data_IF_322814065855
#
_entry.id   IF_322814065855
#
_cell.length_a   1.000
_cell.length_b   1.000
_cell.length_c   1.000
_cell.angle_alpha   90.00
_cell.angle_beta   90.00
_cell.angle_gamma   90.00
#
_symmetry.space_group_name_H-M   'P 1'
#
loop_
_entity.id
_entity.type
_entity.pdbx_description
1 polymer ?
#
# COMPACT_ATOMS: atom_id res chain seq x y z
N UNK A 1 8.82 11.90 -34.87
CA UNK A 1 9.01 11.42 -33.73
C UNK A 1 8.46 10.42 -32.95
N UNK A 2 7.27 10.57 -33.28
CA UNK A 2 6.05 9.47 -32.61
C UNK A 2 6.70 8.27 -32.92
N UNK A 3 7.41 7.63 -34.08
CA UNK A 3 7.06 6.49 -34.41
C UNK A 3 8.29 5.95 -33.52
N UNK A 4 9.61 6.38 -33.30
CA UNK A 4 10.68 5.82 -32.61
C UNK A 4 10.59 6.01 -31.63
N UNK A 5 9.88 6.38 -30.36
CA UNK A 5 8.82 6.54 -29.09
C UNK A 5 8.43 5.47 -28.81
N UNK A 6 7.23 5.44 -29.99
CA UNK A 6 6.18 3.74 -29.88
C UNK A 6 7.46 2.84 -30.17
N UNK A 7 8.00 2.70 -30.87
CA UNK A 7 9.27 1.18 -31.01
C UNK A 7 9.67 1.01 -30.09
N UNK A 8 10.08 2.30 -29.26
CA UNK A 8 10.84 2.05 -28.17
C UNK A 8 10.49 1.41 -26.81
N UNK A 9 9.03 2.56 -26.88
CA UNK A 9 8.07 1.51 -25.59
C UNK A 9 7.43 0.11 -25.71
N UNK A 10 6.94 -0.17 -26.80
CA UNK A 10 7.16 -1.38 -27.44
C UNK A 10 8.11 -2.52 -26.76
N UNK A 11 9.31 -2.31 -26.74
CA UNK A 11 10.72 -3.16 -26.34
C UNK A 11 10.42 -3.21 -25.06
N UNK A 12 9.67 -2.20 -24.05
CA UNK A 12 9.83 -2.73 -22.64
C UNK A 12 9.01 -3.07 -22.44
N UNK A 13 7.54 -3.29 -22.83
CA UNK A 13 6.57 -3.77 -22.67
C UNK A 13 6.66 -5.24 -23.22
N UNK A 14 7.22 -5.89 -24.16
CA UNK A 14 7.53 -6.92 -24.76
C UNK A 14 8.53 -7.36 -23.61
N UNK A 15 9.61 -7.27 -23.01
CA UNK A 15 10.77 -7.37 -22.27
C UNK A 15 9.68 -7.74 -21.02
N UNK A 16 8.95 -6.88 -20.20
CA UNK A 16 8.03 -7.38 -19.22
C UNK A 16 7.38 -8.45 -19.55
N UNK A 17 6.59 -8.44 -20.35
CA UNK A 17 5.71 -9.79 -20.89
C UNK A 17 6.18 -11.03 -20.68
N UNK A 18 7.88 -11.28 -21.66
CA UNK A 18 8.52 -12.19 -21.66
C UNK A 18 9.18 -12.64 -20.28
N UNK A 19 9.68 -11.51 -18.91
CA UNK A 19 9.69 -11.66 -17.56
C UNK A 19 8.51 -12.71 -16.91
N UNK A 20 7.19 -12.11 -17.17
CA UNK A 20 6.14 -12.58 -16.96
C UNK A 20 5.98 -14.05 -17.46
N UNK A 21 6.11 -14.57 -18.31
CA UNK A 21 6.11 -15.87 -19.06
C UNK A 21 7.09 -16.54 -18.64
N UNK A 22 8.54 -16.07 -19.07
CA UNK A 22 9.02 -17.07 -18.05
C UNK A 22 8.98 -17.27 -16.15
N UNK A 23 8.75 -16.12 -15.29
CA UNK A 23 7.96 -16.80 -14.37
C UNK A 23 6.98 -17.33 -14.14
N UNK A 24 5.82 -17.71 -15.20
CA UNK A 24 5.00 -18.44 -15.11
C UNK A 24 5.47 -20.05 -15.26
N UNK A 25 6.30 -19.86 -16.56
CA UNK A 25 7.00 -21.24 -16.52
C UNK A 25 7.68 -21.98 -15.56
N UNK A 26 8.41 -21.20 -14.52
CA UNK A 26 8.98 -21.48 -13.81
C UNK A 26 8.03 -21.86 -12.38
N UNK A 27 6.73 -20.84 -12.48
CA UNK A 27 5.88 -21.59 -11.17
C UNK A 27 5.44 -22.78 -11.61
N UNK A 28 5.14 -22.89 -12.48
CA UNK A 28 4.39 -24.32 -13.26
C UNK A 28 5.47 -25.72 -12.81
N UNK A 29 6.63 -25.32 -12.89
CA UNK A 29 7.53 -26.50 -12.57
C UNK A 29 8.18 -26.36 -11.23
N UNK A 30 7.49 -25.62 -10.22
CA UNK A 30 7.56 -25.60 -8.75
C UNK A 30 6.05 -25.73 -8.01
N UNK A 31 4.78 -26.24 -9.32
CA UNK A 31 3.80 -25.92 -8.57
C UNK A 31 3.46 -25.41 -7.89
N UNK A 32 3.35 -23.67 -8.33
CA UNK A 32 2.67 -22.56 -7.58
C UNK A 32 1.75 -21.94 -8.84
N UNK A 33 0.67 -21.27 -8.27
CA UNK A 33 0.36 -20.54 -9.11
C UNK A 33 0.74 -19.22 -9.07
N UNK A 34 1.30 -18.20 -9.79
CA UNK A 34 1.53 -16.64 -10.02
C UNK A 34 -0.05 -16.16 -8.72
N UNK A 35 0.71 -15.06 -8.36
CA UNK A 35 -0.13 -14.37 -7.13
C UNK A 35 -0.03 -12.71 -7.68
N UNK A 36 -0.95 -11.99 -8.70
CA UNK A 36 -0.41 -10.84 -8.36
C UNK A 36 -0.93 -10.01 -7.56
N UNK A 37 -0.16 -8.97 -6.82
CA UNK A 37 -0.39 -8.45 -5.71
C UNK A 37 -1.43 -6.87 -6.66
N UNK A 38 -1.94 -6.70 -5.84
CA UNK A 38 -3.34 -5.82 -6.69
C UNK A 38 -3.22 -4.73 -5.59
N UNK A 39 -3.67 -3.53 -5.70
CA UNK A 39 -3.65 -2.53 -4.74
C UNK A 39 -4.62 -1.19 -5.36
N UNK A 40 -4.82 -1.65 -6.32
CA UNK A 40 -5.82 -0.18 -7.15
C UNK A 40 -4.45 1.04 -7.26
N UNK A 41 -3.52 0.98 -7.45
CA UNK A 41 -2.80 1.73 -8.19
C UNK A 41 -1.75 2.11 -8.92
N UNK A 42 -1.71 2.75 -9.96
CA UNK A 42 -1.14 2.55 -11.18
C UNK A 42 0.15 1.33 -11.43
N UNK A 43 0.78 0.90 -10.41
CA UNK A 43 1.90 -0.06 -10.99
C UNK A 43 1.42 -1.28 -11.04
N UNK A 44 0.52 -1.66 -9.76
CA UNK A 44 -0.05 -2.87 -9.71
C UNK A 44 -1.53 -3.19 -11.05
N UNK A 45 -2.22 -1.79 -11.40
CA UNK A 45 -2.72 -2.07 -12.65
C UNK A 45 -1.93 -2.79 -13.98
N UNK A 46 -1.07 -1.89 -13.85
CA UNK A 46 -0.08 -1.93 -14.99
C UNK A 46 0.52 -3.81 -15.38
N UNK A 47 0.79 -3.64 -14.10
CA UNK A 47 1.26 -5.42 -14.29
C UNK A 47 0.11 -6.47 -13.97
N UNK A 48 -1.21 -6.20 -13.34
CA UNK A 48 -1.96 -6.70 -13.81
C UNK A 48 -2.34 -7.21 -15.15
N UNK A 49 -1.97 -5.69 -16.09
CA UNK A 49 -3.17 -6.28 -17.11
C UNK A 49 -1.53 -6.59 -18.34
N UNK A 50 -0.46 -6.60 -18.10
CA UNK A 50 0.62 -7.33 -18.71
C UNK A 50 0.51 -8.72 -18.52
N UNK A 51 0.36 -9.60 -17.23
CA UNK A 51 -0.12 -10.40 -16.84
C UNK A 51 -1.23 -11.23 -17.85
N UNK A 52 -2.50 -10.29 -17.89
CA UNK A 52 -3.48 -10.72 -19.07
C UNK A 52 -3.07 -11.07 -20.57
N UNK A 53 -2.27 -10.37 -20.87
CA UNK A 53 -1.39 -9.75 -22.18
C UNK A 53 -0.36 -11.04 -22.23
N UNK A 54 0.13 -10.92 -21.45
CA UNK A 54 1.32 -12.58 -21.50
C UNK A 54 0.58 -13.64 -21.37
N UNK A 55 -0.53 -13.85 -21.41
CA UNK A 55 -2.05 -14.70 -21.39
C UNK A 55 -1.49 -16.04 -20.50
N UNK A 56 -1.03 -15.88 -19.23
CA UNK A 56 -0.81 -17.14 -17.93
C UNK A 56 -1.80 -16.69 -17.47
N UNK A 57 -1.68 -18.09 -16.60
CA UNK A 57 -2.74 -18.50 -15.32
C UNK A 57 -2.24 -17.92 -14.05
N UNK A 58 -3.31 -16.96 -13.52
CA UNK A 58 -2.53 -16.50 -12.04
C UNK A 58 -4.22 -15.91 -11.28
N UNK A 59 -3.52 -15.39 -10.29
CA UNK A 59 -4.93 -14.81 -9.33
C UNK A 59 -4.09 -13.28 -9.29
N UNK A 60 -5.32 -12.59 -9.04
CA UNK A 60 -4.84 -11.45 -8.27
C UNK A 60 -5.45 -11.15 -6.85
N UNK A 61 -5.03 -10.95 -5.81
CA UNK A 61 -5.32 -10.18 -4.68
C UNK A 61 -5.19 -9.16 -4.04
N UNK A 62 -6.24 -8.45 -3.64
CA UNK A 62 -6.06 -6.92 -2.90
C UNK A 62 -6.43 -7.32 -1.33
N UNK A 63 -5.13 -6.99 -0.51
CA UNK A 63 -4.87 -6.61 0.79
C UNK A 63 -5.48 -5.49 1.24
N UNK A 64 -6.66 -6.00 1.85
CA UNK A 64 -7.62 -5.01 1.77
C UNK A 64 -7.26 -4.45 3.81
N UNK A 65 -6.87 -2.84 3.56
CA UNK A 65 -6.61 -2.51 4.69
C UNK A 65 -7.43 -1.09 5.38
N UNK A 66 -6.87 -0.13 5.26
CA UNK A 66 -7.98 1.23 5.34
C UNK A 66 -7.44 2.42 4.25
N UNK A 67 -8.03 1.66 3.48
CA UNK A 67 -8.05 2.29 2.26
C UNK A 67 -9.11 3.13 2.00
N UNK A 68 -9.05 4.44 0.78
CA UNK A 68 -10.22 4.83 0.35
C UNK A 68 -11.50 4.43 -0.04
N UNK A 69 -12.59 4.98 0.43
CA UNK A 69 -13.87 4.71 -0.07
C UNK A 69 -13.74 4.41 -1.83
N UNK A 70 -12.85 6.00 -2.20
CA UNK A 70 -13.04 5.96 -4.26
C UNK A 70 -12.17 4.62 -4.43
N UNK A 71 -11.06 4.37 -3.49
CA UNK A 71 -10.13 3.56 -4.34
C UNK A 71 -10.87 1.53 -4.03
N UNK A 72 -11.92 1.75 -2.76
CA UNK A 72 -12.57 0.03 -3.06
C UNK A 72 -13.68 0.00 -3.97
N UNK A 73 -14.15 1.34 -4.24
CA UNK A 73 -15.46 1.27 -5.23
C UNK A 73 -14.46 0.88 -6.34
N UNK A 74 -13.78 1.89 -6.67
CA UNK A 74 -12.79 2.01 -8.29
C UNK A 74 -12.55 0.32 -8.41
N UNK A 75 -12.02 -0.36 -7.01
CA UNK A 75 -11.11 -1.90 -7.45
C UNK A 75 -12.66 -2.69 -7.77
N UNK A 76 -13.67 -2.81 -6.90
CA UNK A 76 -14.86 -3.76 -7.08
C UNK A 76 -15.60 -3.29 -8.59
N UNK A 77 -15.31 -2.00 -8.61
CA UNK A 77 -16.04 -2.08 -9.88
C UNK A 77 -15.37 -2.05 -11.27
N UNK A 78 -14.09 -2.06 -11.68
CA UNK A 78 -13.05 -2.04 -12.13
C UNK A 78 -12.36 -3.54 -12.94
N UNK A 79 -12.07 -4.02 -11.31
CA UNK A 79 -11.46 -5.26 -11.43
C UNK A 79 -11.96 -6.55 -10.21
N UNK A 80 -12.97 -6.88 -10.85
CA UNK A 80 -14.16 -7.56 -10.24
C UNK A 80 -13.45 -9.13 -9.61
N UNK A 81 -12.70 -9.56 -10.63
CA UNK A 81 -12.01 -10.61 -10.75
C UNK A 81 -10.61 -10.71 -9.34
N UNK A 82 -10.41 -9.06 -9.05
CA UNK A 82 -9.48 -9.71 -7.84
C UNK A 82 -9.87 -9.86 -6.55
N UNK A 83 -9.11 -10.85 -5.87
CA UNK A 83 -9.89 -11.35 -4.92
C UNK A 83 -9.56 -10.58 -2.97
N UNK A 84 -10.25 -10.34 -2.61
CA UNK A 84 -10.34 -9.52 -1.67
C UNK A 84 -9.47 -10.35 -0.40
N UNK A 85 -8.74 -10.14 -0.11
CA UNK A 85 -8.18 -11.13 1.32
C UNK A 85 -8.06 -9.54 2.85
N UNK A 86 -8.61 -10.52 3.88
CA UNK A 86 -9.00 -9.86 5.01
C UNK A 86 -9.20 -11.21 6.53
N UNK A 87 -8.01 -11.24 6.53
CA UNK A 87 -7.99 -12.50 7.71
C UNK A 87 -7.83 -11.66 9.28
N UNK A 88 -7.78 -10.18 9.53
CA UNK A 88 -8.41 -9.83 10.36
C UNK A 88 -10.22 -9.41 10.21
N UNK A 89 -10.82 -9.82 10.95
CA UNK A 89 -12.16 -9.50 10.70
C UNK A 89 -12.87 -8.37 10.92
N UNK A 90 -11.86 -7.77 11.89
CA UNK A 90 -12.41 -6.42 12.58
C UNK A 90 -11.85 -5.81 11.70
N UNK A 91 -12.54 -4.52 11.89
CA UNK A 91 -12.86 -3.62 10.81
C UNK A 91 -11.35 -2.65 11.57
N UNK A 92 -10.68 -2.00 10.83
CA UNK A 92 -9.32 -1.11 11.02
C UNK A 92 -9.49 -0.51 12.57
N UNK A 93 -10.43 0.25 12.66
CA UNK A 93 -10.62 0.72 13.85
C UNK A 93 -10.79 0.22 15.30
N UNK A 94 -11.40 -0.98 15.19
CA UNK A 94 -11.88 -2.07 15.92
C UNK A 94 -10.47 -3.03 15.92
N UNK A 95 -9.88 -3.54 15.20
CA UNK A 95 -8.52 -4.52 15.38
C UNK A 95 -7.74 -3.29 16.33
N UNK A 96 -7.56 -1.98 15.92
CA UNK A 96 -6.80 -1.45 16.73
C UNK A 96 -7.78 -1.14 18.78
N UNK A 97 -8.98 -0.87 18.97
CA UNK A 97 -8.91 -1.44 20.22
C UNK A 97 -8.74 -2.85 20.57
N UNK A 98 -9.18 -3.94 19.76
CA UNK A 98 -8.98 -4.99 20.73
C UNK A 98 -7.79 -6.05 20.33
N UNK A 99 -7.02 -5.47 19.56
CA UNK A 99 -5.94 -6.04 19.88
C UNK A 99 -4.76 -5.30 19.64
N UNK A 100 -4.82 -4.13 19.43
CA UNK A 100 -3.99 -3.27 19.47
C UNK A 100 -4.04 -2.85 21.33
N UNK A 101 -5.09 -2.74 22.17
CA UNK A 101 -5.90 -1.92 23.18
C UNK A 101 -5.84 -0.22 23.21
N UNK A 102 -6.35 -0.43 22.02
CA UNK A 102 -6.72 1.82 21.49
C UNK A 102 -5.33 2.18 20.72
N UNK A 103 -3.91 1.51 20.85
CA UNK A 103 -2.57 2.05 20.20
C UNK A 103 -2.87 2.25 19.36
N UNK A 104 -2.73 3.54 18.38
CA UNK A 104 -2.66 4.23 17.20
C UNK A 104 -1.09 3.41 16.53
N UNK A 105 -0.90 3.29 15.85
CA UNK A 105 -0.03 2.58 15.06
C UNK A 105 1.19 3.86 14.66
N UNK A 106 2.47 3.63 15.07
CA UNK A 106 3.42 4.72 14.89
C UNK A 106 4.41 4.25 13.68
N UNK A 107 5.37 4.98 12.95
CA UNK A 107 6.53 5.10 11.85
C UNK A 107 7.05 3.08 12.48
N UNK A 108 7.89 3.56 13.93
CA UNK A 108 7.86 2.37 14.28
C UNK A 108 7.15 1.02 14.89
N UNK A 109 5.89 1.29 15.29
CA UNK A 109 5.35 -0.23 15.46
C UNK A 109 3.52 -0.16 14.40
N UNK A 110 4.25 -0.51 12.89
CA UNK A 110 3.62 -0.58 12.20
C UNK A 110 2.27 -1.65 12.10
N UNK A 111 2.58 -1.91 13.00
CA UNK A 111 1.45 -3.36 13.47
C UNK A 111 0.25 -3.60 12.25
N UNK A 112 -0.68 -1.99 11.81
CA UNK A 112 -1.88 -2.74 10.83
C UNK A 112 -0.95 -2.82 8.99
N UNK A 113 0.49 -2.58 9.09
CA UNK A 113 1.11 -3.01 8.17
C UNK A 113 1.21 -4.26 7.89
N UNK A 114 1.69 -4.92 9.10
CA UNK A 114 2.00 -6.43 9.17
C UNK A 114 0.07 -7.00 9.60
N UNK A 115 -0.58 -6.68 9.91
CA UNK A 115 -1.99 -7.22 10.25
C UNK A 115 -2.36 -7.30 8.85
N UNK A 116 -2.60 -6.38 8.08
CA UNK A 116 -3.43 -6.15 7.19
C UNK A 116 -2.45 -6.40 5.55
N UNK A 117 -1.04 -6.03 5.39
CA UNK A 117 -0.67 -5.72 4.25
C UNK A 117 0.74 -7.31 4.30
N UNK A 118 1.21 -7.57 5.10
CA UNK A 118 1.97 -8.04 5.52
C UNK A 118 1.90 -9.76 6.70
N UNK A 119 0.33 -10.19 6.43
CA UNK A 119 0.01 -10.97 7.27
C UNK A 119 0.95 -12.10 6.47
N UNK A 120 1.21 -12.58 7.45
CA UNK A 120 2.13 -14.34 6.99
C UNK A 120 0.91 -15.17 6.43
N UNK A 121 -0.08 -15.35 6.93
CA UNK A 121 -0.89 -15.82 6.05
C UNK A 121 -1.19 -15.00 4.86
N UNK A 122 -0.73 -13.93 4.44
CA UNK A 122 -1.18 -13.22 2.77
C UNK A 122 0.02 -14.00 2.27
N UNK A 123 1.41 -14.33 2.31
CA UNK A 123 2.53 -14.91 2.13
C UNK A 123 2.14 -16.46 0.63
N UNK A 124 1.91 -15.70 0.09
CA UNK A 124 2.23 -16.45 -1.40
C UNK A 124 3.42 -17.18 -2.00
N UNK A 125 3.53 -18.68 -2.59
CA UNK A 125 4.70 -18.95 -2.96
C UNK A 125 5.50 -18.27 -3.68
N UNK A 126 4.60 -17.73 -4.48
CA UNK A 126 4.94 -16.96 -5.93
C UNK A 126 4.16 -15.36 -6.26
N UNK A 127 4.74 -15.06 -6.14
CA UNK A 127 4.22 -13.24 -6.09
C UNK A 127 4.85 -12.56 -7.50
N UNK A 128 4.17 -12.15 -8.50
CA UNK A 128 4.23 -11.04 -9.05
C UNK A 128 3.58 -9.06 -8.68
N UNK A 129 4.44 -8.34 -8.17
CA UNK A 129 4.23 -6.97 -7.65
C UNK A 129 4.76 -6.05 -8.58
N UNK A 130 4.13 -4.90 -8.57
CA UNK A 130 4.67 -3.49 -9.47
C UNK A 130 5.50 -2.93 -8.75
N UNK A 131 6.72 -3.50 -8.56
CA UNK A 131 7.37 -2.67 -7.23
C UNK A 131 8.40 -2.11 -8.40
N UNK A 132 9.12 -0.79 -8.10
CA UNK A 132 9.87 -0.09 -9.24
C UNK A 132 11.03 0.85 -8.45
N UNK A 133 12.78 0.89 -8.98
CA UNK A 133 13.69 1.17 -8.19
C UNK A 133 13.35 2.61 -7.91
N UNK A 134 12.64 3.53 -8.79
CA UNK A 134 12.60 5.03 -8.88
C UNK A 134 11.54 5.07 -7.86
N UNK A 135 10.49 4.39 -7.39
CA UNK A 135 10.08 5.20 -5.69
C UNK A 135 10.29 5.35 -4.99
N UNK A 136 11.61 4.64 -4.65
CA UNK A 136 12.17 5.07 -3.39
C UNK A 136 13.71 4.23 -3.12
N UNK A 137 14.79 5.34 -2.39
CA UNK A 137 15.81 4.74 -2.28
C UNK A 137 15.92 3.47 -1.40
N UNK A 138 15.03 2.96 -0.50
CA UNK A 138 15.16 1.81 -0.58
C UNK A 138 14.75 0.57 -1.33
N UNK A 139 14.25 0.87 -2.71
CA UNK A 139 13.62 0.20 -3.92
C UNK A 139 14.89 -0.03 -4.65
N UNK A 140 15.65 0.94 -5.04
CA UNK A 140 16.72 0.81 -6.13
C UNK A 140 17.44 -0.35 -5.58
N UNK A 141 18.32 -1.28 -4.77
CA UNK A 141 18.26 -2.68 -4.58
C UNK A 141 17.56 -3.65 -5.28
N UNK A 142 16.16 -3.43 -5.05
CA UNK A 142 15.24 -4.60 -6.10
C UNK A 142 15.75 -5.25 -7.32
N UNK A 143 16.03 -6.35 -7.83
CA UNK A 143 15.95 -7.13 -9.11
C UNK A 143 14.80 -7.96 -9.38
N UNK A 144 15.01 -7.77 -10.50
CA UNK A 144 13.77 -8.39 -11.19
C UNK A 144 13.20 -9.83 -10.97
N UNK A 145 13.95 -10.57 -10.16
CA UNK A 145 13.52 -11.75 -9.35
C UNK A 145 14.24 -11.90 -8.07
N UNK A 146 13.68 -12.06 -6.98
CA UNK A 146 13.90 -12.37 -5.87
C UNK A 146 13.62 -13.51 -4.70
N UNK A 147 14.13 -14.35 -4.16
CA UNK A 147 14.26 -15.31 -3.74
C UNK A 147 14.04 -15.10 -1.91
N UNK A 148 12.83 -16.10 -1.26
CA UNK A 148 13.02 -15.53 0.00
C UNK A 148 14.48 -15.67 0.79
N UNK A 149 15.21 -17.19 0.59
CA UNK A 149 16.64 -16.71 1.71
C UNK A 149 17.59 -17.40 0.07
N UNK A 150 18.72 -17.87 0.78
CA UNK A 150 19.65 -18.02 0.15
C UNK A 150 19.51 -19.56 -0.26
N UNK A 151 18.65 -20.69 1.06
CA UNK A 151 18.53 -21.47 0.77
C UNK A 151 17.51 -21.86 -0.65
N UNK A 152 16.45 -21.18 -0.29
CA UNK A 152 15.52 -21.06 -1.48
C UNK A 152 16.30 -20.87 -2.80
N UNK A 153 17.52 -20.21 -2.87
CA UNK A 153 18.03 -20.07 -3.93
C UNK A 153 18.78 -21.89 -4.69
N UNK A 154 19.38 -21.92 -3.66
CA UNK A 154 20.07 -24.00 -3.29
C UNK A 154 19.59 -24.55 -3.83
N UNK A 155 18.06 -24.63 -3.40
CA UNK A 155 17.00 -25.94 -3.58
C UNK A 155 16.56 -25.51 -5.05
N UNK A 156 16.24 -24.62 -5.83
CA UNK A 156 15.87 -23.86 -6.65
C UNK A 156 16.98 -23.84 -7.67
N UNK A 157 18.50 -24.23 -7.36
CA UNK A 157 19.57 -23.50 -8.63
C UNK A 157 19.40 -24.08 -9.96
N UNK A 158 18.84 -25.13 -10.14
CA UNK A 158 18.56 -25.83 -11.11
C UNK A 158 17.77 -24.97 -12.33
N UNK A 159 16.33 -24.70 -11.66
CA UNK A 159 15.08 -24.00 -12.39
C UNK A 159 15.35 -22.50 -12.45
N UNK A 160 15.92 -22.33 -11.27
CA UNK A 160 15.97 -20.49 -11.62
C UNK A 160 16.83 -20.09 -12.28
N UNK A 161 18.28 -20.23 -12.47
CA UNK A 161 19.32 -20.15 -13.25
C UNK A 161 18.48 -19.95 -14.93
N UNK A 162 18.16 -21.41 -15.17
CA UNK A 162 17.36 -21.78 -16.93
C UNK A 162 16.68 -20.57 -17.21
N UNK A 163 15.99 -20.19 -16.23
CA UNK A 163 15.06 -18.89 -16.81
C UNK A 163 15.64 -17.52 -16.74
N UNK A 164 16.42 -17.52 -15.94
CA UNK A 164 16.66 -16.05 -15.02
C UNK A 164 18.42 -15.56 -15.42
N UNK A 165 19.04 -16.59 -16.23
CA UNK A 165 20.28 -16.71 -16.18
C UNK A 165 21.44 -15.16 -16.28
N UNK A 166 20.84 -14.58 -17.31
CA UNK A 166 21.14 -12.89 -17.62
C UNK A 166 19.95 -11.80 -16.73
N UNK A 167 19.33 -11.95 -15.57
CA UNK A 167 18.88 -11.26 -14.54
C UNK A 167 19.30 -11.42 -13.03
N UNK A 168 19.62 -10.98 -12.39
CA UNK A 168 20.43 -10.51 -10.92
C UNK A 168 19.44 -11.29 -10.11
N UNK A 169 19.55 -12.31 -8.98
CA UNK A 169 18.66 -12.60 -8.28
C UNK A 169 18.76 -12.53 -6.91
N UNK A 170 18.29 -11.70 -6.24
CA UNK A 170 18.35 -11.53 -4.57
C UNK A 170 17.79 -12.18 -3.71
N UNK A 171 18.49 -12.24 -2.90
CA UNK A 171 17.68 -12.97 -1.73
C UNK A 171 16.91 -12.37 -0.59
N UNK A 172 15.65 -12.29 0.18
CA UNK A 172 14.82 -11.49 0.86
C UNK A 172 13.67 -10.95 0.43
N UNK A 173 13.11 -11.92 -0.29
CA UNK A 173 11.82 -11.38 -0.43
C UNK A 173 10.74 -12.18 0.61
N UNK A 174 9.98 -11.67 0.83
CA UNK A 174 8.39 -12.58 1.76
C UNK A 174 8.06 -13.32 1.37
N UNK A 175 7.85 -14.14 0.15
CA UNK A 175 7.54 -15.34 -1.08
C UNK A 175 8.53 -15.81 -1.12
N UNK A 176 8.30 -17.49 -1.72
CA UNK A 176 9.33 -18.58 -1.90
C UNK A 176 9.70 -17.60 -2.56
N UNK A 177 9.46 -17.28 -4.19
CA UNK A 177 9.69 -17.01 -5.43
C UNK A 177 9.01 -15.26 -5.53
N UNK A 178 9.87 -13.84 -6.18
CA UNK A 178 8.99 -13.00 -6.48
C UNK A 178 9.12 -12.49 -7.67
N UNK A 179 8.65 -12.39 -8.68
CA UNK A 179 8.51 -11.31 -9.63
C UNK A 179 8.44 -9.63 -9.80
N UNK A 180 9.40 -8.71 -10.16
CA UNK A 180 9.14 -7.67 -10.32
C UNK A 180 9.17 -7.01 -11.90
N UNK A 181 8.51 -7.48 -12.83
CA UNK A 181 8.55 -7.22 -14.28
C UNK A 181 8.67 -5.40 -14.82
N UNK A 182 8.50 -4.94 -14.06
CA UNK A 182 8.30 -3.25 -14.03
C UNK A 182 9.76 -3.04 -13.58
N UNK A 183 10.51 -3.51 -12.62
CA UNK A 183 11.27 -3.09 -11.20
C UNK A 183 12.26 -1.76 -11.95
N UNK A 184 12.71 -1.46 -13.61
CA UNK A 184 13.23 -0.60 -13.95
C UNK A 184 12.62 0.28 -14.87
N UNK A 185 11.23 0.07 -15.23
CA UNK A 185 10.17 1.27 -15.20
C UNK A 185 10.53 2.54 -14.80
N UNK A 186 10.11 3.90 -15.42
CA UNK A 186 10.35 5.31 -14.67
C UNK A 186 8.31 5.41 -14.51
N UNK A 187 8.46 6.77 -14.05
CA UNK A 187 6.73 6.56 -13.36
C UNK A 187 6.00 7.04 -15.05
N UNK A 188 6.80 8.14 -15.91
CA UNK A 188 6.85 8.04 -16.79
C UNK A 188 6.45 6.87 -18.36
N UNK A 189 6.60 6.25 -17.64
CA UNK A 189 6.63 4.63 -18.78
C UNK A 189 5.23 4.20 -17.77
N UNK A 190 5.31 3.87 -16.99
CA UNK A 190 3.75 3.56 -16.36
C UNK A 190 2.52 4.26 -16.64
N UNK A 191 2.77 5.91 -16.94
CA UNK A 191 1.43 6.21 -17.18
C UNK A 191 1.42 6.67 -18.17
N UNK A 192 2.26 6.09 -19.19
CA UNK A 192 2.70 5.89 -20.82
C UNK A 192 1.35 4.87 -20.92
N UNK A 193 1.95 3.53 -20.31
CA UNK A 193 1.30 2.49 -20.70
C UNK A 193 -0.39 2.61 -20.13
N UNK A 194 -0.19 3.17 -19.46
CA UNK A 194 -2.15 3.03 -18.99
C UNK A 194 -2.72 3.77 -20.14
N UNK A 195 -1.61 5.37 -20.33
CA UNK A 195 -2.37 5.81 -21.42
C UNK A 195 -2.98 5.06 -22.89
N UNK A 196 -1.78 4.38 -23.59
CA UNK A 196 -1.93 3.49 -24.42
C UNK A 196 -2.77 2.14 -24.49
N UNK A 197 -2.62 1.82 -23.41
CA UNK A 197 -3.54 0.85 -23.38
C UNK A 197 -5.50 0.99 -22.39
N UNK A 198 -5.36 2.25 -22.83
CA UNK A 198 -6.84 2.98 -21.52
C UNK A 198 -6.98 2.28 -20.95
N UNK A 199 -6.29 1.77 -19.72
CA UNK A 199 -6.33 1.77 -18.48
C UNK A 199 -7.39 2.61 -17.62
N UNK A 200 -8.06 2.35 -16.56
CA UNK A 200 -8.56 2.95 -15.93
C UNK A 200 -7.84 3.58 -15.02
N UNK A 201 -8.25 5.05 -14.47
CA UNK A 201 -7.50 5.81 -13.46
C UNK A 201 -8.26 5.72 -12.29
N UNK A 202 -7.41 5.05 -10.74
CA UNK A 202 -7.83 5.61 -9.39
C UNK A 202 -8.26 7.12 -9.17
N UNK A 203 -9.62 7.43 -8.92
CA UNK A 203 -9.60 8.92 -8.78
C UNK A 203 -9.27 9.31 -7.72
N UNK A 204 -7.87 8.43 -6.63
CA UNK A 204 -7.44 9.12 -5.76
C UNK A 204 -5.99 9.82 -6.73
N UNK A 205 -6.11 9.64 -7.28
CA UNK A 205 -5.05 10.47 -8.32
C UNK A 205 -4.82 12.13 -9.07
N UNK A 206 -6.68 11.99 -8.68
CA UNK A 206 -6.73 13.53 -8.85
C UNK A 206 -6.71 14.30 -7.61
N UNK A 207 -6.17 13.70 -6.32
CA UNK A 207 -6.24 14.43 -5.36
C UNK A 207 -4.69 14.20 -4.75
N UNK A 208 -4.33 12.94 -5.05
CA UNK A 208 -2.85 12.47 -4.27
C UNK A 208 -2.06 11.73 -5.85
N UNK A 209 -0.51 11.96 -5.32
CA UNK A 209 -0.02 11.45 -6.20
C UNK A 209 0.47 9.79 -5.92
N UNK A 210 -0.14 9.29 -4.97
CA UNK A 210 -0.75 7.79 -4.33
C UNK A 210 -1.56 7.25 -3.98
N UNK A 211 -1.57 5.97 -4.45
CA UNK A 211 -2.99 5.59 -3.44
C UNK A 211 -2.38 4.40 -2.29
N UNK A 212 -3.53 4.26 -1.81
CA UNK A 212 -2.62 3.45 -0.34
C UNK A 212 -3.76 3.76 0.75
N UNK A 213 -3.32 4.16 2.20
CA UNK A 213 -4.57 4.15 3.49
C UNK A 213 -4.96 5.44 3.33
N UNK A 214 -5.97 5.55 3.64
CA UNK A 214 -6.48 7.29 3.78
C UNK A 214 -5.83 7.86 4.89
N UNK A 215 -5.03 7.83 5.65
CA UNK A 215 -4.42 8.03 6.72
C UNK A 215 -3.03 7.53 6.95
N UNK A 216 -2.39 7.77 7.65
CA UNK A 216 -0.88 6.98 7.82
C UNK A 216 0.07 7.62 8.40
N UNK A 217 0.00 6.69 9.55
CA UNK A 217 1.69 7.73 10.35
C UNK A 217 3.18 8.01 9.43
N UNK A 218 3.05 6.82 8.47
CA UNK A 218 4.21 7.06 7.88
C UNK A 218 4.23 7.84 6.16
N UNK A 219 2.74 8.64 6.32
CA UNK A 219 2.55 9.30 5.06
C UNK A 219 2.81 10.61 5.90
N UNK A 220 3.41 11.39 4.68
CA UNK A 220 3.54 13.54 5.07
C UNK A 220 2.30 13.70 5.51
N UNK A 221 2.69 14.56 6.55
CA UNK A 221 1.47 15.46 7.05
C UNK A 221 0.89 15.86 6.37
N UNK A 222 1.11 16.96 5.17
CA UNK A 222 0.33 17.52 3.99
C UNK A 222 -0.73 16.60 3.87
N UNK A 223 -0.04 15.40 3.34
CA UNK A 223 -1.48 14.01 3.21
C UNK A 223 -2.40 13.74 3.96
N UNK A 224 -1.96 13.20 5.00
CA UNK A 224 -3.00 12.92 6.46
C UNK A 224 -3.98 14.48 6.67
N UNK A 225 -3.44 15.29 7.06
CA UNK A 225 -4.04 16.82 6.64
C UNK A 225 -5.23 16.88 5.84
N UNK A 226 -5.45 16.63 4.60
CA UNK A 226 -6.02 16.53 3.45
C UNK A 226 -7.01 15.58 3.29
N UNK A 227 -6.55 14.26 4.13
CA UNK A 227 -7.63 13.65 4.59
C UNK A 227 -8.46 13.86 5.44
N UNK A 228 -7.97 14.28 6.69
CA UNK A 228 -8.17 14.59 7.93
C UNK A 228 -9.76 16.16 7.48
N UNK A 229 -9.55 17.14 6.51
CA UNK A 229 -10.24 17.67 6.37
C UNK A 229 -11.27 17.39 5.43
N UNK A 230 -11.02 16.51 4.64
CA UNK A 230 -11.91 15.88 3.69
C UNK A 230 -12.83 15.39 4.21
N UNK A 231 -12.27 14.28 5.26
CA UNK A 231 -13.08 13.35 6.03
C UNK A 231 -13.12 13.49 7.54
N UNK A 232 -13.84 14.20 8.07
CA UNK A 232 -13.81 14.90 9.47
C UNK A 232 -14.25 13.84 10.36
N UNK A 233 -15.38 12.95 9.77
CA UNK A 233 -15.92 12.02 10.58
C UNK A 233 -14.83 10.60 10.73
N UNK A 234 -13.80 10.37 10.47
CA UNK A 234 -12.60 9.81 10.73
C UNK A 234 -12.14 10.45 12.47
N UNK A 235 -11.91 11.75 12.06
CA UNK A 235 -11.69 11.47 13.49
C UNK A 235 -12.32 11.38 14.80
N UNK A 236 -13.58 11.61 14.31
CA UNK A 236 -14.56 11.03 15.85
C UNK A 236 -14.48 9.67 15.75
N UNK A 237 -14.63 9.08 14.49
CA UNK A 237 -14.69 7.45 14.93
C UNK A 237 -13.00 7.12 15.78
N UNK A 238 -12.43 7.99 15.02
CA UNK A 238 -10.88 7.51 16.63
C UNK A 238 -10.94 8.15 17.89
N UNK A 239 -11.75 9.26 17.25
CA UNK A 239 -11.82 9.88 18.99
C UNK A 239 -12.80 8.37 19.71
N UNK A 240 -13.86 8.08 19.35
CA UNK A 240 -14.82 7.20 19.94
C UNK A 240 -14.04 5.87 20.35
N UNK A 241 -13.20 5.32 19.65
CA UNK A 241 -12.55 4.12 18.91
C UNK A 241 -11.55 4.31 20.21
N UNK A 242 -10.73 5.45 20.72
CA UNK A 242 -9.96 5.16 21.99
C UNK A 242 -10.77 5.95 23.07
N UNK A 243 -11.80 6.40 23.83
CA UNK A 243 -12.34 6.69 24.61
C UNK A 243 -13.04 5.31 24.45
N UNK A 244 -13.44 4.45 24.20
CA UNK A 244 -14.12 3.30 24.28
C UNK A 244 -12.75 1.66 25.11
N UNK A 245 -11.29 2.20 24.47
CA UNK A 245 -10.30 1.48 24.49
C UNK A 245 -10.13 2.16 25.97
N UNK A 246 -10.24 3.10 26.10
CA UNK A 246 -9.65 4.14 27.37
C UNK A 246 -10.80 3.05 29.02
N UNK A 247 -11.98 2.97 28.63
CA UNK A 247 -12.71 2.75 29.62
C UNK A 247 -12.74 1.37 29.77
N UNK A 248 -11.61 0.64 28.72
CA UNK A 248 -11.45 -0.83 28.80
C UNK A 248 -9.78 -1.17 29.61
N UNK A 249 -9.83 -0.27 30.18
CA UNK A 249 -8.41 -0.07 30.96
C UNK A 249 -7.14 -0.14 29.66
N UNK A 250 -7.55 0.67 28.67
CA UNK A 250 -5.75 -0.10 28.27
C UNK A 250 -4.84 1.44 28.18
N UNK A 251 -5.47 3.11 28.00
CA UNK A 251 -4.68 3.98 27.63
C UNK A 251 -5.04 5.42 28.15
N UNK A 252 -4.71 6.34 28.45
CA UNK A 252 -5.43 7.91 28.40
C UNK A 252 -4.51 8.71 27.13
N UNK A 253 -5.28 9.75 26.99
CA UNK A 253 -5.19 10.96 26.13
C UNK A 253 -3.28 11.88 26.43
N UNK A 254 -2.62 11.27 27.20
CA UNK A 254 -1.32 11.79 26.99
C UNK A 254 -0.46 11.44 25.75
N UNK A 255 0.18 12.62 25.58
CA UNK A 255 1.31 12.41 24.72
C UNK A 255 2.21 11.98 25.19
N UNK A 256 3.28 10.91 25.45
CA UNK A 256 3.87 10.86 26.53
C UNK A 256 5.39 11.09 25.80
N UNK A 257 6.43 11.69 26.27
CA UNK A 257 7.52 12.69 26.05
C UNK A 257 7.43 13.88 26.02
N UNK A 258 6.07 14.75 25.83
CA UNK A 258 5.64 15.64 25.90
C UNK A 258 4.67 16.43 27.20
N UNK A 259 4.24 15.16 27.86
CA UNK A 259 3.39 15.82 29.14
C UNK A 259 2.31 16.12 28.54
N UNK A 260 1.62 16.76 27.64
CA UNK A 260 0.79 16.83 27.05
C UNK A 260 -0.37 15.84 26.90
N UNK A 261 -1.27 16.42 28.23
CA UNK A 261 -3.26 15.89 28.64
C UNK A 261 -3.77 16.87 27.37
N UNK A 262 -4.69 15.70 26.29
CA UNK A 262 -5.44 16.10 25.34
C UNK A 262 -6.44 15.85 25.66
N UNK A 263 -7.18 15.43 26.95
CA UNK A 263 -8.47 14.91 27.48
C UNK A 263 -9.54 16.23 26.99
N UNK A 264 -8.99 17.50 27.03
CA UNK A 264 -9.84 18.56 26.38
C UNK A 264 -10.03 18.73 24.61
N UNK A 265 -8.78 18.60 24.39
CA UNK A 265 -8.25 18.77 22.82
C UNK A 265 -7.96 17.14 22.12
N UNK A 266 -9.02 16.47 22.26
CA UNK A 266 -9.12 15.24 21.47
C UNK A 266 -8.30 14.93 20.12
N UNK A 267 -9.39 16.19 19.26
CA UNK A 267 -8.86 16.24 17.51
C UNK A 267 -7.19 16.13 17.74
N UNK A 268 -6.91 17.83 18.30
CA UNK A 268 -5.30 17.53 18.03
C UNK A 268 -4.39 16.47 18.71
N UNK A 269 -4.95 15.75 19.74
CA UNK A 269 -3.75 14.47 19.69
C UNK A 269 -4.35 13.63 18.61
N UNK A 270 -5.10 13.43 17.77
CA UNK A 270 -5.13 12.83 16.96
C UNK A 270 -4.35 13.40 15.85
N UNK A 271 -3.98 14.92 15.48
CA UNK A 271 -3.10 15.33 14.47
C UNK A 271 -1.62 15.06 14.70
N UNK A 272 -1.09 15.12 16.03
CA UNK A 272 -0.03 15.07 16.68
C UNK A 272 0.14 13.66 16.24
N UNK A 273 -0.46 12.64 16.30
CA UNK A 273 -0.41 11.04 16.41
C UNK A 273 0.02 11.15 14.43
N UNK A 274 -0.71 11.89 13.41
CA UNK A 274 -0.40 11.75 12.11
C UNK A 274 0.96 12.75 11.95
N UNK A 275 1.85 13.46 12.63
CA UNK A 275 2.74 14.15 12.58
C UNK A 275 3.55 13.21 12.61
N UNK A 276 4.20 12.35 12.10
CA UNK A 276 5.50 11.02 12.50
C UNK A 276 5.28 10.70 13.42
N UNK A 277 4.30 10.00 14.16
CA UNK A 277 4.23 9.49 15.48
C UNK A 277 4.42 10.60 16.52
N UNK A 278 3.71 11.57 16.70
CA UNK A 278 3.50 12.26 18.12
C UNK A 278 4.86 13.33 17.49
N UNK A 279 5.13 13.67 17.15
CA UNK A 279 6.78 14.94 16.55
C UNK A 279 6.06 15.75 16.95
N UNK A 280 6.63 17.33 17.77
CA UNK A 280 6.29 18.40 17.77
C UNK A 280 5.80 19.34 16.23
N UNK A 281 5.09 19.45 16.44
CA UNK A 281 4.31 20.70 15.04
C UNK A 281 5.54 21.68 14.88
N UNK A 282 5.95 21.51 13.84
CA UNK A 282 6.33 23.49 12.89
C UNK A 282 4.95 24.53 13.18
N UNK A 283 5.67 25.51 13.12
CA UNK A 283 4.72 26.82 12.99
C UNK A 283 3.75 26.26 12.06
N UNK A 284 3.86 26.00 11.17
CA UNK A 284 3.07 25.61 9.87
C UNK A 284 2.23 24.27 9.84
N UNK A 285 2.82 23.77 10.86
CA UNK A 285 1.88 22.58 10.83
C UNK A 285 0.92 22.76 12.01
N UNK A 286 1.02 23.70 12.72
CA UNK A 286 0.07 23.63 14.11
C UNK A 286 -0.76 24.58 13.34
N UNK A 287 -0.83 25.81 12.22
CA UNK A 287 -1.83 26.26 12.30
C UNK A 287 -2.70 25.22 10.98
N UNK A 288 -2.08 24.39 10.19
CA UNK A 288 -3.02 23.49 9.29
C UNK A 288 -4.12 22.32 10.66
N UNK A 289 -3.48 21.93 11.71
CA UNK A 289 -3.64 21.15 12.99
C UNK A 289 -5.10 22.27 13.31
N UNK A 290 -5.33 23.51 13.27
CA UNK A 290 -5.76 24.33 13.86
C UNK A 290 -7.11 24.20 12.68
N UNK A 291 -6.49 24.33 11.62
CA UNK A 291 -7.77 24.49 10.90
C UNK A 291 -9.17 22.64 10.38
N UNK A 292 -7.95 21.91 10.73
CA UNK A 292 -8.85 20.51 11.06
C UNK A 292 -9.70 20.56 12.41
N UNK A 293 -9.26 21.08 13.39
CA UNK A 293 -9.44 20.83 14.38
C UNK A 293 -10.88 21.89 13.87
N UNK A 294 -11.08 22.88 13.89
CA UNK A 294 -11.88 24.78 13.00
C UNK A 294 -13.18 23.73 12.44
N UNK A 295 -12.40 22.73 11.57
CA UNK A 295 -13.53 21.91 10.25
C UNK A 295 -14.24 21.04 11.59
N UNK A 296 -13.64 20.32 12.16
CA UNK A 296 -13.93 19.22 12.73
C UNK A 296 -14.94 19.48 14.14
N UNK A 297 -14.97 20.87 14.36
CA UNK A 297 -16.19 21.38 15.56
C UNK A 297 -17.03 21.78 14.81
N UNK A 298 -16.80 22.30 13.48
CA UNK A 298 -18.08 23.07 12.58
C UNK A 298 -19.52 21.50 12.44
N UNK A 299 -18.79 20.64 11.54
CA UNK A 299 -19.60 19.42 11.53
C UNK A 299 -20.34 18.45 12.90
N UNK A 300 -19.45 18.81 13.87
CA UNK A 300 -19.89 18.19 15.27
C UNK A 300 -21.53 19.32 15.40
N UNK A 301 -20.89 20.68 15.38
CA UNK A 301 -22.06 21.41 15.33
C UNK A 301 -23.32 21.34 15.03
N UNK A 302 -23.24 21.04 13.39
CA UNK A 302 -24.05 20.99 12.48
C UNK A 302 -24.73 19.06 12.90
N UNK A 303 -24.24 18.47 13.20
CA UNK A 303 -24.67 16.87 14.07
C UNK A 303 -25.52 16.90 15.31
N UNK A 304 -25.23 17.40 15.95
CA UNK A 304 -25.78 18.11 17.41
C UNK A 304 -27.58 19.11 16.97
N UNK A 305 -27.82 19.69 15.54
CA UNK A 305 -29.32 20.84 15.12
C UNK A 305 -30.12 18.80 14.44
#
# INVERSE_FOLDING_TARGET
METISTLFFEQFENEAIERIRKFSRLCDEMGFIPIVGFSGGKDSQVVYDLCKRAGIHFEAKFNHCFESPKTLTFIRDNYPEVKWRREVKQGFLENIRVNHKGMLPTIERSFCCEDYKHNPAYIDNAAILGIRREESAKRQGRTVLMAKNKTSLKKNAKVIPKYFETHCIKAGAPNEILLNPIVDWSDTEVWEYIRIHQLPINPEYSESNRVGCIICPKANFNSNYKALLKYPKLIDSMIRMRDKAIREDALDWVITGDNIDCSDNKPYYICRWLNHSFRPFTKKQEKLCEAVIANYNKMKKCENI
#
